data_IF_767051304979
#
_entry.id   IF_767051304979
#
_cell.length_a   1.000
_cell.length_b   1.000
_cell.length_c   1.000
_cell.angle_alpha   90.00
_cell.angle_beta   90.00
_cell.angle_gamma   90.00
#
_symmetry.space_group_name_H-M   'P 1'
#
loop_
_entity.id
_entity.type
_entity.pdbx_description
1 polymer ?
#
# COMPACT_ATOMS: atom_id res chain seq x y z
N UNK A 1 -48.81 -9.78 32.23
CA UNK A 1 -49.83 -10.67 32.96
C UNK A 1 -49.89 -10.33 34.69
N UNK A 2 -48.44 -10.82 34.93
CA UNK A 2 -47.94 -10.92 36.78
C UNK A 2 -47.93 -9.34 36.32
N UNK A 3 -47.37 -8.28 35.89
CA UNK A 3 -47.30 -6.49 36.08
C UNK A 3 -48.03 -5.68 36.03
N UNK A 4 -49.48 -6.86 35.29
CA UNK A 4 -50.71 -5.70 35.44
C UNK A 4 -51.57 -5.86 36.34
N UNK A 5 -51.31 -7.40 37.38
CA UNK A 5 -52.05 -7.69 38.59
C UNK A 5 -51.28 -6.62 39.50
N UNK A 6 -50.02 -6.41 39.54
CA UNK A 6 -49.24 -5.60 40.29
C UNK A 6 -49.60 -4.15 40.18
N UNK A 7 -49.58 -3.78 39.30
CA UNK A 7 -50.32 -2.27 39.00
C UNK A 7 -51.95 -2.26 39.46
N UNK A 8 -52.75 -2.96 39.38
CA UNK A 8 -54.03 -2.98 40.30
C UNK A 8 -53.68 -3.62 41.79
N UNK A 9 -52.63 -3.77 42.46
CA UNK A 9 -52.29 -4.09 43.94
C UNK A 9 -52.85 -5.37 43.68
N UNK A 10 -52.99 -6.37 43.08
CA UNK A 10 -53.02 -7.51 42.90
C UNK A 10 -51.67 -8.69 43.32
N UNK A 11 -51.34 -9.29 43.91
CA UNK A 11 -49.86 -10.04 44.42
C UNK A 11 -50.68 -11.57 44.22
N UNK A 12 -50.05 -12.22 43.60
CA UNK A 12 -50.35 -13.67 43.30
C UNK A 12 -49.91 -14.58 43.89
N UNK A 13 -48.71 -14.74 44.78
CA UNK A 13 -48.21 -15.30 45.90
C UNK A 13 -48.30 -16.77 45.75
N UNK A 14 -48.82 -17.50 44.28
CA UNK A 14 -48.97 -19.01 43.82
C UNK A 14 -48.37 -18.90 42.82
N UNK A 15 -47.60 -18.27 42.45
CA UNK A 15 -46.83 -18.80 40.93
C UNK A 15 -46.09 -19.91 40.98
N UNK A 16 -46.89 -20.40 39.86
CA UNK A 16 -45.60 -22.14 39.61
C UNK A 16 -46.24 -22.95 37.96
N UNK A 17 -45.99 -23.52 37.29
CA UNK A 17 -46.04 -23.75 36.30
C UNK A 17 -47.58 -24.10 36.22
N UNK A 18 -47.99 -24.76 36.96
CA UNK A 18 -49.89 -25.16 37.24
C UNK A 18 -50.88 -24.31 36.81
N UNK A 19 -50.48 -23.19 37.36
CA UNK A 19 -50.99 -21.31 37.16
C UNK A 19 -50.72 -20.77 36.12
N UNK A 20 -49.97 -21.34 35.09
CA UNK A 20 -49.75 -20.94 33.76
C UNK A 20 -50.28 -21.85 32.70
N UNK A 21 -51.12 -21.61 31.99
CA UNK A 21 -52.04 -22.30 31.12
C UNK A 21 -51.85 -21.69 29.40
N UNK A 22 -51.52 -22.30 28.51
CA UNK A 22 -50.67 -22.18 27.45
C UNK A 22 -52.50 -22.20 26.64
N UNK A 23 -52.46 -20.89 25.89
CA UNK A 23 -54.15 -21.30 25.08
C UNK A 23 -53.38 -20.35 23.75
N UNK A 24 -53.90 -21.36 22.92
CA UNK A 24 -53.55 -20.33 20.86
C UNK A 24 -51.72 -19.75 21.09
N UNK A 25 -51.04 -20.92 21.54
CA UNK A 25 -49.55 -20.37 21.73
C UNK A 25 -49.28 -19.36 22.92
N UNK A 26 -50.26 -18.40 23.23
CA UNK A 26 -50.04 -17.36 24.34
C UNK A 26 -50.06 -17.96 26.03
N UNK A 27 -49.31 -17.77 26.63
CA UNK A 27 -49.63 -17.98 28.24
C UNK A 27 -50.69 -17.27 28.79
N UNK A 28 -51.03 -17.88 29.65
CA UNK A 28 -52.57 -16.57 30.36
C UNK A 28 -52.19 -17.56 32.12
N UNK A 29 -52.40 -16.37 33.18
CA UNK A 29 -52.27 -16.54 34.50
C UNK A 29 -53.38 -16.87 34.71
N UNK A 30 -53.44 -17.72 35.87
CA UNK A 30 -54.82 -18.20 36.17
C UNK A 30 -54.90 -18.66 37.60
N UNK A 31 -55.46 -18.43 38.72
CA UNK A 31 -55.71 -18.72 40.10
C UNK A 31 -54.59 -17.83 40.89
N UNK A 32 -55.22 -16.66 40.33
CA UNK A 32 -54.51 -15.47 41.17
C UNK A 32 -55.08 -15.81 42.45
N UNK A 33 -54.26 -15.75 43.78
CA UNK A 33 -54.37 -15.56 44.94
C UNK A 33 -55.36 -15.36 45.76
N UNK A 34 -56.63 -15.86 45.61
CA UNK A 34 -57.47 -15.30 47.23
C UNK A 34 -57.43 -15.68 48.36
N UNK A 35 -56.66 -16.76 48.24
CA UNK A 35 -56.40 -17.31 49.89
C UNK A 35 -54.67 -17.36 50.59
N UNK A 36 -54.93 -16.41 51.09
CA UNK A 36 -54.24 -17.10 52.24
C UNK A 36 -54.12 -15.40 53.67
N UNK A 37 -55.02 -15.14 53.46
CA UNK A 37 -55.10 -13.93 55.38
C UNK A 37 -56.13 -15.75 56.33
N UNK A 38 -54.95 -16.38 56.72
CA UNK A 38 -54.92 -17.25 57.72
C UNK A 38 -54.98 -16.37 59.06
N UNK A 39 -56.15 -16.13 59.74
CA UNK A 39 -56.15 -15.12 61.11
C UNK A 39 -55.20 -15.88 62.08
N UNK A 40 -54.46 -15.12 62.98
CA UNK A 40 -53.58 -15.16 64.01
C UNK A 40 -53.65 -16.24 64.16
N UNK A 41 -54.86 -17.29 64.54
CA UNK A 41 -55.62 -17.34 65.82
C UNK A 41 -55.44 -18.82 66.17
N UNK A 42 -54.85 -19.97 65.45
CA UNK A 42 -54.92 -20.69 65.81
C UNK A 42 -53.46 -21.11 65.19
N UNK A 43 -52.14 -21.83 66.58
CA UNK A 43 -51.06 -22.01 66.10
C UNK A 43 -51.02 -23.36 65.99
N UNK A 44 -51.81 -24.19 65.18
CA UNK A 44 -52.24 -25.44 64.90
C UNK A 44 -52.45 -26.36 63.66
N UNK A 45 -52.45 -25.55 62.35
CA UNK A 45 -52.66 -26.56 61.12
C UNK A 45 -51.65 -25.89 59.68
N UNK A 46 -49.82 -25.79 59.96
CA UNK A 46 -49.64 -25.30 58.67
C UNK A 46 -48.85 -26.68 57.96
N UNK A 47 -49.75 -27.89 58.42
CA UNK A 47 -49.18 -29.35 57.82
C UNK A 47 -49.97 -29.84 57.27
N UNK A 48 -51.11 -29.01 56.59
CA UNK A 48 -51.73 -29.60 55.63
C UNK A 48 -52.44 -29.25 54.49
N UNK A 49 -51.73 -27.76 54.30
CA UNK A 49 -52.21 -26.91 53.24
C UNK A 49 -50.74 -26.94 51.93
N UNK A 50 -50.76 -27.87 51.45
CA UNK A 50 -49.56 -28.18 49.77
C UNK A 50 -49.83 -27.13 49.55
N UNK A 51 -48.67 -26.13 49.47
CA UNK A 51 -47.99 -25.33 48.23
C UNK A 51 -47.03 -26.11 48.04
N UNK A 52 -46.63 -25.58 46.80
CA UNK A 52 -45.36 -26.41 46.21
C UNK A 52 -44.40 -25.44 46.60
N UNK A 53 -43.61 -26.02 47.81
CA UNK A 53 -42.74 -25.16 48.72
C UNK A 53 -41.56 -24.83 47.41
N UNK A 54 -41.18 -25.26 46.78
CA UNK A 54 -40.22 -25.30 44.94
C UNK A 54 -40.58 -23.93 44.64
N UNK A 55 -41.61 -23.08 44.84
CA UNK A 55 -41.78 -21.98 44.12
C UNK A 55 -41.66 -21.05 45.25
N UNK A 56 -41.71 -20.97 46.14
CA UNK A 56 -41.85 -20.04 47.49
C UNK A 56 -40.53 -18.88 47.53
N UNK A 57 -40.56 -18.04 47.78
CA UNK A 57 -40.11 -16.93 47.94
C UNK A 57 -39.67 -17.50 49.61
N UNK A 58 -38.09 -16.32 49.88
CA UNK A 58 -37.54 -16.52 51.13
C UNK A 58 -38.87 -15.99 52.27
N UNK A 59 -39.48 -14.89 52.04
CA UNK A 59 -39.89 -13.98 52.83
C UNK A 59 -41.40 -14.95 52.85
N UNK A 60 -41.54 -16.17 51.89
CA UNK A 60 -42.34 -16.88 52.02
C UNK A 60 -42.82 -18.03 53.27
N UNK A 61 -41.62 -18.81 53.18
CA UNK A 61 -41.82 -19.84 53.50
C UNK A 61 -40.80 -19.52 55.02
N UNK A 62 -40.22 -18.45 55.22
CA UNK A 62 -39.96 -17.71 56.50
C UNK A 62 -41.44 -17.11 57.28
N UNK A 63 -42.72 -17.22 56.59
CA UNK A 63 -44.00 -16.89 56.95
C UNK A 63 -44.03 -15.18 57.55
N UNK A 64 -43.30 -14.30 56.50
CA UNK A 64 -42.79 -13.06 57.00
C UNK A 64 -43.70 -12.37 56.33
N UNK A 65 -45.56 -12.29 56.12
CA UNK A 65 -46.57 -11.83 55.44
C UNK A 65 -46.45 -10.41 55.06
N UNK A 66 -46.05 -9.32 55.97
CA UNK A 66 -45.72 -8.21 56.18
C UNK A 66 -44.75 -7.55 55.05
N UNK A 67 -43.97 -8.45 54.52
CA UNK A 67 -42.71 -8.53 53.44
C UNK A 67 -42.94 -9.30 52.01
N UNK A 68 -44.60 -9.46 52.17
CA UNK A 68 -45.14 -9.77 50.89
C UNK A 68 -45.56 -8.96 49.87
N UNK A 69 -44.89 -8.31 48.56
CA UNK A 69 -45.31 -7.64 47.59
C UNK A 69 -44.66 -8.24 46.33
N UNK A 70 -44.89 -7.39 44.82
CA UNK A 70 -44.66 -7.67 43.62
C UNK A 70 -43.40 -8.67 43.38
N UNK A 71 -42.04 -8.17 44.26
CA UNK A 71 -41.25 -9.23 44.13
C UNK A 71 -41.09 -10.66 45.22
N UNK A 72 -41.83 -11.10 45.47
CA UNK A 72 -42.35 -12.39 45.81
C UNK A 72 -42.92 -13.25 44.66
N UNK A 73 -43.68 -12.70 43.62
CA UNK A 73 -44.28 -13.20 42.27
C UNK A 73 -42.98 -12.94 41.36
N UNK A 74 -41.90 -12.13 41.21
CA UNK A 74 -40.58 -12.13 40.94
C UNK A 74 -39.83 -12.90 41.00
N UNK A 75 -39.72 -13.62 42.38
CA UNK A 75 -38.90 -14.68 42.59
C UNK A 75 -39.41 -15.80 42.01
N UNK A 76 -40.63 -16.24 42.20
CA UNK A 76 -41.66 -17.28 41.75
C UNK A 76 -41.35 -17.56 40.05
N UNK A 77 -41.44 -16.47 39.22
CA UNK A 77 -41.23 -16.28 38.36
C UNK A 77 -39.76 -16.50 37.48
N UNK A 78 -38.68 -16.75 38.71
CA UNK A 78 -37.44 -16.52 38.31
C UNK A 78 -37.09 -18.13 38.36
N UNK A 79 -38.19 -18.59 39.14
CA UNK A 79 -37.77 -20.62 39.23
C UNK A 79 -38.42 -21.18 38.18
N UNK A 80 -39.40 -20.33 37.73
CA UNK A 80 -40.43 -20.82 36.63
C UNK A 80 -39.79 -21.23 35.66
N UNK A 81 -38.50 -19.57 35.32
CA UNK A 81 -37.91 -19.28 34.05
C UNK A 81 -36.61 -20.75 34.40
N UNK A 82 -36.16 -20.66 35.39
CA UNK A 82 -35.26 -21.86 35.59
C UNK A 82 -35.22 -23.05 35.24
N UNK A 83 -36.48 -23.49 35.77
CA UNK A 83 -36.78 -24.89 35.60
C UNK A 83 -37.66 -25.17 34.18
N UNK A 84 -38.52 -23.82 33.36
CA UNK A 84 -38.29 -24.04 31.91
C UNK A 84 -37.14 -24.08 31.03
N UNK A 85 -36.15 -23.72 31.35
CA UNK A 85 -34.54 -23.33 30.24
C UNK A 85 -33.68 -24.87 30.83
N UNK A 86 -33.63 -25.50 32.21
CA UNK A 86 -32.82 -26.42 32.62
C UNK A 86 -33.73 -27.93 32.79
N UNK A 87 -35.28 -27.83 32.79
CA UNK A 87 -35.62 -28.93 33.02
C UNK A 87 -34.96 -29.53 34.00
N UNK A 88 -34.98 -28.55 35.20
CA UNK A 88 -34.71 -28.84 36.78
C UNK A 88 -35.31 -27.63 37.11
N UNK A 89 -35.79 -27.68 38.91
CA UNK A 89 -35.54 -26.77 39.51
C UNK A 89 -34.15 -26.28 40.36
N UNK A 90 -34.37 -24.64 40.43
CA UNK A 90 -33.06 -23.88 40.78
C UNK A 90 -32.18 -24.55 41.92
N UNK A 91 -33.01 -25.01 42.87
CA UNK A 91 -32.61 -25.98 44.34
C UNK A 91 -32.98 -27.25 44.80
N UNK A 92 -32.16 -27.94 45.10
CA UNK A 92 -32.02 -29.39 45.30
C UNK A 92 -32.46 -29.26 46.79
N UNK A 93 -34.13 -29.81 47.14
CA UNK A 93 -34.67 -29.58 48.33
C UNK A 93 -35.45 -30.67 48.63
N UNK A 94 -35.96 -31.85 50.17
CA UNK A 94 -36.91 -32.14 50.72
C UNK A 94 -37.98 -31.24 50.69
N UNK A 95 -38.76 -31.53 49.59
CA UNK A 95 -40.14 -30.62 49.57
C UNK A 95 -41.18 -30.91 50.59
N UNK A 96 -41.22 -31.98 50.89
CA UNK A 96 -41.74 -32.74 51.80
C UNK A 96 -41.53 -32.14 53.57
N UNK A 97 -40.41 -31.24 53.54
CA UNK A 97 -40.54 -31.04 54.72
C UNK A 97 -40.14 -29.25 54.56
N UNK A 98 -41.10 -28.37 55.30
CA UNK A 98 -40.96 -26.85 55.62
C UNK A 98 -39.85 -26.47 55.90
N UNK A 99 -39.14 -26.91 56.93
CA UNK A 99 -37.91 -26.97 57.25
C UNK A 99 -36.70 -26.88 56.20
N UNK A 100 -36.73 -28.13 55.61
CA UNK A 100 -35.18 -28.22 54.80
C UNK A 100 -35.72 -27.43 53.81
N UNK A 101 -37.19 -27.35 53.30
CA UNK A 101 -37.35 -26.07 51.91
C UNK A 101 -36.95 -24.75 52.37
N UNK A 102 -37.33 -23.89 53.50
CA UNK A 102 -36.86 -22.56 54.42
C UNK A 102 -35.50 -22.03 54.10
N UNK A 103 -34.63 -23.81 54.81
CA UNK A 103 -33.14 -23.73 54.95
C UNK A 103 -32.38 -23.42 53.46
N UNK A 104 -32.96 -24.54 52.68
CA UNK A 104 -32.32 -24.60 51.10
C UNK A 104 -32.54 -23.01 50.67
N UNK A 105 -34.05 -22.51 50.24
CA UNK A 105 -34.31 -21.61 49.86
C UNK A 105 -33.68 -20.18 50.32
N UNK A 106 -33.22 -20.12 51.47
CA UNK A 106 -32.74 -18.89 52.42
C UNK A 106 -31.36 -18.91 51.92
N UNK A 107 -30.70 -20.05 52.22
CA UNK A 107 -29.26 -20.59 52.80
C UNK A 107 -28.30 -20.82 51.28
N UNK A 108 -29.53 -21.34 50.73
CA UNK A 108 -28.17 -22.30 49.37
C UNK A 108 -28.43 -21.26 48.22
N UNK A 109 -27.17 -20.76 47.50
CA UNK A 109 -26.80 -20.04 46.20
C UNK A 109 -28.20 -21.12 45.19
N UNK A 110 -28.92 -20.61 44.22
CA UNK A 110 -28.88 -21.16 43.00
C UNK A 110 -28.12 -21.87 42.00
N UNK A 111 -28.75 -22.95 41.40
CA UNK A 111 -28.03 -23.02 40.50
C UNK A 111 -27.89 -22.41 39.33
N UNK A 112 -26.97 -22.16 38.22
CA UNK A 112 -27.37 -20.81 38.06
C UNK A 112 -26.93 -21.22 36.01
N UNK A 113 -27.51 -20.59 35.58
CA UNK A 113 -27.77 -20.80 33.55
C UNK A 113 -26.84 -20.30 33.66
N UNK A 114 -26.30 -20.84 31.97
CA UNK A 114 -25.39 -19.67 31.03
C UNK A 114 -25.87 -18.36 30.51
N UNK A 115 -24.63 -17.53 30.97
CA UNK A 115 -24.76 -16.29 29.45
C UNK A 115 -25.43 -15.65 30.73
N UNK A 116 -26.75 -14.35 29.69
CA UNK A 116 -27.16 -13.27 30.29
C UNK A 116 -28.53 -13.95 30.88
N UNK A 117 -28.89 -14.55 30.41
CA UNK A 117 -30.03 -15.62 30.25
C UNK A 117 -29.99 -15.74 32.30
N UNK A 118 -28.73 -16.19 32.48
CA UNK A 118 -28.21 -16.62 33.94
C UNK A 118 -28.39 -15.48 35.05
N UNK A 119 -27.63 -14.61 33.94
CA UNK A 119 -27.61 -13.13 35.01
C UNK A 119 -28.74 -12.54 35.61
N UNK A 120 -29.61 -12.80 34.65
CA UNK A 120 -31.64 -12.06 34.88
C UNK A 120 -32.10 -13.06 35.88
N UNK A 121 -31.59 -14.79 35.96
CA UNK A 121 -32.72 -15.61 36.20
C UNK A 121 -31.93 -15.50 37.85
N UNK A 122 -30.70 -14.72 37.90
CA UNK A 122 -29.65 -15.09 39.30
C UNK A 122 -30.28 -13.71 40.23
N UNK A 123 -30.51 -12.61 39.38
CA UNK A 123 -31.12 -11.68 39.75
C UNK A 123 -32.68 -11.10 40.44
N UNK A 124 -33.36 -12.26 39.67
CA UNK A 124 -34.86 -12.45 40.06
C UNK A 124 -34.55 -13.71 41.37
N UNK A 125 -33.80 -14.01 41.30
CA UNK A 125 -33.82 -15.48 42.69
C UNK A 125 -32.83 -14.99 43.58
N UNK A 126 -32.30 -13.54 43.76
CA UNK A 126 -31.68 -13.01 44.77
C UNK A 126 -32.56 -12.97 46.50
N UNK A 127 -31.83 -13.24 47.65
CA UNK A 127 -32.97 -13.89 48.52
C UNK A 127 -32.99 -12.15 49.20
N UNK A 128 -32.31 -11.19 49.09
CA UNK A 128 -32.95 -10.62 49.23
C UNK A 128 -34.14 -9.35 48.57
N UNK A 129 -35.11 -9.08 48.74
CA UNK A 129 -35.92 -8.64 47.87
C UNK A 129 -35.47 -7.24 47.21
N UNK A 130 -34.87 -6.25 47.73
CA UNK A 130 -34.28 -5.39 47.60
C UNK A 130 -32.96 -5.43 46.58
N UNK A 131 -32.75 -6.19 46.46
CA UNK A 131 -31.74 -6.66 44.77
C UNK A 131 -32.58 -7.53 43.97
N UNK A 132 -33.50 -8.06 44.37
CA UNK A 132 -34.50 -8.46 43.08
C UNK A 132 -34.63 -7.63 41.96
N UNK A 133 -35.13 -7.95 40.94
CA UNK A 133 -35.94 -6.54 40.15
C UNK A 133 -37.14 -6.44 41.00
N UNK A 134 -37.57 -4.92 40.53
CA UNK A 134 -38.56 -4.31 41.94
C UNK A 134 -39.61 -4.73 41.26
N UNK A 135 -39.93 -4.81 39.81
CA UNK A 135 -41.12 -5.44 39.07
C UNK A 135 -41.33 -6.49 38.59
N UNK A 136 -42.19 -7.34 37.94
CA UNK A 136 -42.28 -8.36 36.67
C UNK A 136 -41.95 -7.29 35.50
N UNK A 137 -41.61 -5.92 35.30
CA UNK A 137 -41.97 -5.86 34.10
C UNK A 137 -40.37 -5.48 33.77
N UNK A 138 -39.70 -4.96 34.69
CA UNK A 138 -38.36 -4.76 34.71
C UNK A 138 -37.81 -6.03 34.20
N UNK A 139 -37.97 -7.26 34.83
CA UNK A 139 -38.00 -8.69 34.75
C UNK A 139 -37.83 -9.20 33.41
N UNK A 140 -39.02 -8.44 32.82
CA UNK A 140 -39.49 -8.94 31.08
C UNK A 140 -38.59 -8.26 30.46
N UNK A 141 -38.20 -6.80 30.76
CA UNK A 141 -37.25 -5.71 29.88
C UNK A 141 -36.04 -6.59 29.69
N UNK A 142 -35.74 -7.31 30.77
CA UNK A 142 -34.21 -7.97 30.53
C UNK A 142 -34.21 -9.22 29.72
N UNK A 143 -35.23 -9.51 29.83
CA UNK A 143 -35.87 -10.99 29.37
C UNK A 143 -35.63 -10.97 27.78
N UNK A 144 -36.81 -9.18 27.46
CA UNK A 144 -36.65 -9.16 25.91
C UNK A 144 -35.31 -8.48 25.60
N UNK A 145 -34.46 -8.27 26.36
CA UNK A 145 -32.81 -7.96 25.90
C UNK A 145 -32.68 -9.09 25.59
N UNK A 146 -31.88 -9.98 26.25
CA UNK A 146 -31.56 -11.17 25.92
C UNK A 146 -32.04 -11.90 24.53
N UNK A 147 -33.61 -12.02 24.32
CA UNK A 147 -33.98 -12.88 22.95
C UNK A 147 -33.47 -11.26 22.01
N UNK A 148 -33.72 -10.56 21.95
CA UNK A 148 -32.98 -9.36 20.64
C UNK A 148 -31.42 -9.36 21.50
N UNK A 149 -30.28 -9.81 21.66
CA UNK A 149 -29.29 -9.85 22.11
C UNK A 149 -28.68 -8.41 22.39
N UNK A 150 -29.68 -7.47 23.68
CA UNK A 150 -29.38 -6.17 23.73
C UNK A 150 -28.63 -6.66 25.17
N UNK A 151 -28.24 -5.82 25.39
CA UNK A 151 -27.51 -5.27 26.98
C UNK A 151 -28.70 -5.80 28.32
N UNK A 152 -28.17 -6.34 28.77
CA UNK A 152 -29.19 -6.54 30.15
C UNK A 152 -28.63 -5.49 31.13
N UNK A 153 -29.73 -5.18 32.27
CA UNK A 153 -29.16 -4.50 33.37
C UNK A 153 -28.81 -5.25 34.37
N UNK A 154 -28.65 -6.93 34.18
CA UNK A 154 -28.38 -7.96 35.42
C UNK A 154 -26.79 -8.24 34.61
N UNK A 155 -26.37 -7.61 33.79
CA UNK A 155 -24.66 -7.36 33.85
C UNK A 155 -24.29 -6.24 33.32
N UNK A 156 -23.34 -5.88 34.71
CA UNK A 156 -22.29 -4.68 34.37
C UNK A 156 -21.97 -4.22 33.31
N UNK A 157 -22.18 -3.46 32.73
CA UNK A 157 -21.90 -2.41 31.28
C UNK A 157 -20.20 -2.55 30.93
N UNK A 158 -20.04 -3.01 29.80
CA UNK A 158 -18.39 -3.35 29.31
C UNK A 158 -18.63 -3.06 28.26
N UNK A 159 -17.62 -2.22 27.35
CA UNK A 159 -17.54 -2.06 25.88
C UNK A 159 -17.33 -3.44 25.14
N UNK A 160 -16.62 -4.35 25.62
CA UNK A 160 -16.52 -5.34 24.96
C UNK A 160 -17.84 -6.17 24.61
N UNK A 161 -18.42 -6.14 25.52
CA UNK A 161 -19.87 -7.31 26.04
C UNK A 161 -20.98 -6.08 24.40
N UNK A 162 -20.78 -4.74 25.06
CA UNK A 162 -21.77 -4.16 23.61
C UNK A 162 -21.35 -4.42 22.47
N UNK A 163 -19.60 -4.12 22.13
CA UNK A 163 -19.26 -4.80 21.01
C UNK A 163 -19.64 -5.81 20.68
N UNK A 164 -19.27 -7.23 21.20
CA UNK A 164 -20.11 -8.53 20.55
C UNK A 164 -21.29 -8.60 20.57
N UNK A 165 -22.61 -7.94 21.74
CA UNK A 165 -23.59 -8.30 20.79
C UNK A 165 -24.13 -7.18 19.68
N UNK A 166 -23.45 -5.95 19.76
CA UNK A 166 -23.81 -5.34 18.37
C UNK A 166 -23.09 -5.84 16.92
N UNK A 167 -22.18 -6.92 17.12
CA UNK A 167 -21.70 -7.49 16.04
C UNK A 167 -22.59 -9.21 15.67
N UNK A 168 -23.22 -9.11 16.62
CA UNK A 168 -24.40 -10.19 16.47
C UNK A 168 -25.38 -9.95 16.09
N UNK A 169 -26.26 -8.79 16.45
CA UNK A 169 -27.10 -7.81 15.63
C UNK A 169 -26.68 -7.44 14.08
N UNK A 170 -25.60 -6.80 14.02
CA UNK A 170 -25.19 -6.40 12.47
C UNK A 170 -23.96 -6.81 11.70
N UNK A 171 -24.54 -8.30 12.09
CA UNK A 171 -23.26 -9.19 11.09
C UNK A 171 -23.10 -8.53 9.70
N UNK A 172 -23.88 -8.33 9.12
CA UNK A 172 -23.98 -7.33 7.50
C UNK A 172 -23.16 -6.31 7.89
N UNK A 173 -23.43 -5.40 8.66
CA UNK A 173 -22.48 -4.54 8.41
C UNK A 173 -21.21 -4.71 8.75
N UNK A 174 -20.98 -5.08 10.10
CA UNK A 174 -19.49 -6.16 10.66
C UNK A 174 -18.87 -6.41 9.60
N UNK A 175 -19.04 -7.50 8.55
CA UNK A 175 -18.65 -7.59 7.28
C UNK A 175 -18.76 -6.98 6.26
N UNK A 176 -19.36 -5.63 6.41
CA UNK A 176 -18.86 -5.14 4.92
C UNK A 176 -17.78 -4.09 5.67
N UNK A 177 -17.84 -3.94 6.88
CA UNK A 177 -16.73 -2.93 7.23
C UNK A 177 -15.65 -3.27 7.04
N UNK A 178 -15.60 -4.76 7.33
CA UNK A 178 -13.99 -5.42 7.29
C UNK A 178 -13.84 -5.86 6.04
N UNK A 179 -14.20 -6.28 5.04
CA UNK A 179 -14.08 -6.24 3.58
C UNK A 179 -13.95 -4.84 2.56
N UNK A 180 -14.61 -3.54 3.10
CA UNK A 180 -14.09 -2.39 3.38
C UNK A 180 -12.45 -2.15 3.65
N UNK A 181 -12.50 -2.34 4.61
CA UNK A 181 -10.83 -2.27 5.35
C UNK A 181 -10.56 -2.84 4.16
N UNK A 182 -10.18 -4.28 4.20
CA UNK A 182 -8.92 -5.26 3.95
C UNK A 182 -8.92 -4.94 2.06
N UNK A 183 -9.70 -3.96 1.75
CA UNK A 183 -9.48 -3.86 0.35
C UNK A 183 -8.67 -1.93 0.18
N UNK A 184 -9.09 -1.33 1.40
CA UNK A 184 -7.97 -0.09 1.60
C UNK A 184 -6.62 -0.94 1.77
N UNK A 185 -6.20 -1.60 2.98
CA UNK A 185 -5.18 -2.23 2.85
C UNK A 185 -4.60 -2.49 1.53
N UNK A 186 -5.18 -3.37 1.11
CA UNK A 186 -4.70 -4.11 -0.55
C UNK A 186 -4.40 -3.18 -1.17
N UNK A 187 -5.17 -2.11 -1.51
CA UNK A 187 -5.02 -0.98 -2.00
C UNK A 187 -3.64 -0.01 -1.79
N UNK A 188 -3.41 -0.02 -0.54
CA UNK A 188 -2.36 0.80 0.27
C UNK A 188 -1.19 -0.18 -0.06
N UNK A 189 -1.02 -1.44 -0.21
CA UNK A 189 0.27 -2.48 -0.23
C UNK A 189 0.29 -2.43 -1.87
N UNK A 190 -0.81 -2.38 -2.83
CA UNK A 190 -0.49 -2.69 -3.75
C UNK A 190 0.30 -1.21 -4.76
N UNK A 191 -0.47 -0.35 -3.98
CA UNK A 191 -0.51 1.12 -4.71
C UNK A 191 1.50 1.29 -4.11
N UNK A 192 2.09 1.09 -2.61
CA UNK A 192 3.46 1.18 -2.38
C UNK A 192 4.38 0.05 -3.32
N UNK A 193 3.85 -1.03 -3.28
CA UNK A 193 4.43 -1.90 -4.23
C UNK A 193 4.77 -1.37 -5.42
N UNK A 194 3.99 -1.38 -6.36
CA UNK A 194 4.03 -0.30 -7.29
C UNK A 194 4.78 0.88 -7.73
N UNK A 195 4.56 1.97 -6.63
CA UNK A 195 5.79 2.77 -6.22
C UNK A 195 7.41 2.52 -6.33
N UNK A 196 7.53 1.24 -5.72
CA UNK A 196 8.79 0.85 -4.91
C UNK A 196 9.37 0.19 -6.81
N UNK A 197 8.43 -0.63 -7.53
CA UNK A 197 8.89 -1.16 -8.39
C UNK A 197 9.35 0.36 -9.62
N UNK A 198 8.26 0.94 -9.82
CA UNK A 198 8.24 2.21 -10.55
C UNK A 198 9.43 3.12 -10.63
N UNK A 199 9.97 3.40 -9.26
CA UNK A 199 11.33 4.13 -8.83
C UNK A 199 12.24 2.99 -8.84
N UNK A 200 12.47 1.73 -9.02
CA UNK A 200 13.47 0.91 -9.59
C UNK A 200 14.03 1.56 -10.88
N UNK A 201 12.56 1.26 -12.02
CA UNK A 201 12.58 0.91 -13.55
C UNK A 201 13.02 2.44 -13.98
N UNK A 202 12.88 3.76 -12.97
CA UNK A 202 13.62 4.82 -12.93
C UNK A 202 15.22 4.47 -13.21
N UNK A 203 15.08 4.59 -11.81
CA UNK A 203 17.03 4.54 -11.94
C UNK A 203 18.08 4.11 -12.44
N UNK A 204 17.27 2.50 -13.10
CA UNK A 204 18.08 2.31 -14.00
C UNK A 204 18.05 2.62 -15.47
N UNK A 205 17.09 3.65 -15.53
CA UNK A 205 17.08 4.20 -17.25
C UNK A 205 17.97 5.37 -17.21
N UNK A 206 18.03 6.31 -15.60
CA UNK A 206 18.63 7.32 -15.36
C UNK A 206 20.34 6.84 -15.73
N UNK A 207 20.37 5.33 -15.09
CA UNK A 207 22.15 4.92 -15.17
C UNK A 207 22.49 4.54 -16.41
N UNK A 208 21.52 4.04 -17.26
CA UNK A 208 22.02 4.08 -19.07
C UNK A 208 21.94 5.46 -19.19
N UNK A 209 21.29 6.19 -19.39
CA UNK A 209 21.15 7.52 -20.43
C UNK A 209 22.75 8.40 -19.57
N UNK A 210 23.16 8.44 -18.61
CA UNK A 210 24.22 8.91 -18.17
C UNK A 210 25.41 8.27 -19.10
N UNK A 211 25.52 6.72 -19.01
CA UNK A 211 26.43 5.94 -19.25
C UNK A 211 26.60 6.05 -20.74
N UNK A 212 25.53 6.11 -21.61
CA UNK A 212 25.84 7.18 -23.31
C UNK A 212 25.58 8.04 -23.17
N UNK A 213 25.65 9.52 -22.26
CA UNK A 213 25.97 10.68 -22.45
C UNK A 213 27.53 10.70 -22.35
N UNK A 214 28.06 9.99 -21.05
CA UNK A 214 29.40 9.86 -21.24
C UNK A 214 30.33 9.70 -22.39
N UNK A 215 29.81 8.71 -23.11
CA UNK A 215 30.24 7.71 -24.20
C UNK A 215 30.71 8.51 -25.38
N UNK A 216 28.72 9.20 -25.59
CA UNK A 216 29.30 10.43 -26.31
C UNK A 216 30.07 11.57 -26.37
N UNK A 217 30.14 12.08 -25.12
CA UNK A 217 31.55 12.86 -25.02
C UNK A 217 32.85 12.61 -24.79
N UNK A 218 32.90 11.19 -24.21
CA UNK A 218 34.43 10.72 -24.69
C UNK A 218 34.22 10.77 -26.15
N UNK A 219 33.98 10.16 -27.07
CA UNK A 219 33.81 10.12 -28.38
C UNK A 219 33.95 11.46 -29.14
N UNK A 220 33.11 12.55 -28.68
CA UNK A 220 33.07 14.12 -29.20
C UNK A 220 34.58 14.75 -28.57
N UNK A 221 35.23 14.07 -27.83
CA UNK A 221 36.25 14.46 -26.96
C UNK A 221 37.95 14.51 -27.98
N UNK A 222 37.66 12.95 -28.36
CA UNK A 222 38.46 12.51 -28.81
C UNK A 222 38.45 12.80 -30.73
N UNK A 223 37.21 13.06 -31.58
CA UNK A 223 36.93 13.23 -32.57
C UNK A 223 38.17 15.13 -32.00
N UNK A 224 37.61 15.66 -31.78
CA UNK A 224 38.39 17.09 -31.85
C UNK A 224 39.69 17.34 -31.07
N UNK A 225 40.24 16.17 -30.60
CA UNK A 225 41.56 16.01 -30.42
C UNK A 225 42.47 15.14 -31.89
N UNK A 226 41.52 14.70 -32.25
CA UNK A 226 41.81 13.93 -33.59
C UNK A 226 42.58 15.37 -34.91
N UNK A 227 41.25 16.23 -34.90
CA UNK A 227 41.11 17.36 -35.89
C UNK A 227 41.92 18.34 -35.76
N UNK A 228 42.53 18.52 -33.69
CA UNK A 228 43.60 19.08 -33.89
C UNK A 228 45.03 18.94 -34.08
N UNK A 229 45.04 17.63 -33.97
CA UNK A 229 46.28 16.78 -34.25
C UNK A 229 46.42 17.32 -35.86
N UNK A 230 45.35 16.76 -36.35
CA UNK A 230 45.44 16.52 -38.25
C UNK A 230 45.65 18.48 -38.45
N UNK A 231 45.44 19.10 -37.91
CA UNK A 231 45.61 20.69 -38.29
C UNK A 231 46.89 21.06 -38.05
N UNK A 232 47.77 20.37 -36.49
CA UNK A 232 48.69 20.77 -36.20
C UNK A 232 49.98 19.96 -36.80
N UNK A 233 49.97 18.76 -37.59
CA UNK A 233 50.34 17.98 -38.53
C UNK A 233 50.53 19.00 -39.95
N UNK A 234 49.53 19.88 -40.43
CA UNK A 234 49.24 20.17 -41.79
C UNK A 234 50.17 21.58 -41.50
N UNK A 235 49.84 22.01 -40.28
CA UNK A 235 50.25 23.73 -40.19
C UNK A 235 51.94 23.29 -39.87
N UNK A 236 52.48 22.66 -40.07
CA UNK A 236 53.75 21.87 -39.84
C UNK A 236 54.71 21.62 -40.72
N UNK A 237 53.59 21.49 -41.70
CA UNK A 237 54.28 20.41 -43.23
C UNK A 237 53.77 22.07 -44.19
N UNK A 238 52.67 22.76 -43.78
CA UNK A 238 53.27 24.50 -44.40
C UNK A 238 54.15 25.16 -44.32
N UNK A 239 54.13 25.23 -43.27
CA UNK A 239 56.09 26.22 -42.98
C UNK A 239 57.16 25.70 -43.24
N UNK A 240 57.06 24.17 -42.87
CA UNK A 240 58.57 23.28 -44.35
C UNK A 240 58.15 23.67 -45.60
N UNK A 241 57.36 23.77 -46.02
CA UNK A 241 57.24 23.08 -47.42
C UNK A 241 56.76 24.69 -48.22
N UNK A 242 56.85 25.83 -47.46
CA UNK A 242 56.66 26.84 -48.16
C UNK A 242 57.51 27.76 -47.45
N UNK A 243 57.52 28.26 -45.99
CA UNK A 243 58.88 29.36 -45.39
C UNK A 243 59.46 28.33 -45.24
N UNK A 244 60.34 27.43 -45.04
CA UNK A 244 61.90 27.26 -45.10
C UNK A 244 62.16 26.53 -45.93
N UNK A 245 61.77 26.44 -47.06
CA UNK A 245 62.04 26.41 -48.29
C UNK A 245 62.39 27.73 -48.81
N UNK A 246 61.44 28.76 -48.72
CA UNK A 246 61.56 30.05 -49.44
C UNK A 246 62.33 30.71 -48.72
N UNK A 247 63.49 30.07 -47.38
CA UNK A 247 64.54 30.48 -46.69
C UNK A 247 65.56 29.72 -47.76
N UNK A 248 65.74 28.60 -47.34
CA UNK A 248 66.99 27.59 -48.36
C UNK A 248 67.11 28.08 -49.62
N UNK A 249 66.59 28.55 -50.37
CA UNK A 249 66.77 28.99 -51.86
C UNK A 249 67.75 30.21 -51.94
N UNK A 250 67.88 31.27 -50.73
CA UNK A 250 69.28 31.58 -50.78
C UNK A 250 70.32 30.97 -50.21
N UNK A 251 70.61 30.40 -49.43
CA UNK A 251 71.79 29.74 -48.55
C UNK A 251 72.50 28.90 -49.62
N UNK A 252 74.00 29.34 -49.90
CA UNK A 252 74.41 28.66 -50.70
C UNK A 252 75.24 27.01 -50.23
N UNK A 253 74.49 26.12 -51.13
CA UNK A 253 75.28 24.98 -50.46
C UNK A 253 74.32 24.23 -49.92
N UNK A 254 72.75 25.06 -49.56
CA UNK A 254 71.77 24.23 -49.15
C UNK A 254 70.79 23.14 -49.88
N UNK A 255 71.22 22.41 -51.26
CA UNK A 255 70.88 21.67 -51.74
C UNK A 255 70.38 20.50 -51.49
N UNK A 256 71.50 19.39 -50.44
CA UNK A 256 70.64 18.19 -49.89
C UNK A 256 69.97 18.61 -48.94
N UNK A 257 69.81 19.36 -48.39
CA UNK A 257 68.54 19.61 -47.78
C UNK A 257 67.18 20.17 -48.04
N UNK A 258 67.39 20.73 -49.72
CA UNK A 258 66.32 21.20 -50.43
C UNK A 258 65.47 19.50 -51.14
N UNK A 259 66.57 18.80 -51.06
CA UNK A 259 66.34 17.54 -51.65
C UNK A 259 65.34 16.97 -50.44
N UNK A 260 65.94 16.90 -49.60
CA UNK A 260 65.32 16.20 -48.34
C UNK A 260 64.02 16.39 -47.99
N UNK A 261 63.63 18.16 -47.97
CA UNK A 261 62.86 19.10 -47.54
C UNK A 261 61.62 18.52 -48.92
N UNK A 262 61.85 17.93 -50.04
CA UNK A 262 60.83 17.64 -50.94
C UNK A 262 60.40 16.49 -50.78
N UNK A 263 61.10 15.29 -50.33
CA UNK A 263 61.28 14.20 -50.34
C UNK A 263 60.22 14.07 -49.06
N UNK A 264 60.51 14.54 -47.81
CA UNK A 264 59.04 14.43 -47.44
C UNK A 264 57.94 15.34 -46.86
N UNK A 265 57.86 16.32 -47.77
CA UNK A 265 57.04 16.93 -49.02
C UNK A 265 56.05 16.00 -49.30
N UNK A 266 56.74 15.89 -50.34
CA UNK A 266 55.92 14.22 -51.27
C UNK A 266 55.59 13.25 -50.37
N UNK A 267 56.16 13.04 -49.64
CA UNK A 267 55.71 11.57 -48.74
C UNK A 267 54.15 12.08 -47.88
N UNK A 268 54.25 13.41 -47.24
CA UNK A 268 53.09 14.12 -46.41
C UNK A 268 51.89 14.28 -47.86
N UNK A 269 52.56 15.10 -48.56
CA UNK A 269 51.07 15.43 -49.53
C UNK A 269 50.39 13.78 -50.47
N UNK A 270 51.10 13.59 -50.22
CA UNK A 270 50.91 12.07 -50.80
C UNK A 270 50.15 10.63 -50.02
N UNK A 271 50.36 11.26 -48.62
CA UNK A 271 49.40 10.19 -47.49
C UNK A 271 48.18 11.42 -47.60
N UNK A 272 48.43 12.49 -47.31
CA UNK A 272 47.37 13.58 -47.10
C UNK A 272 46.21 13.90 -48.54
N UNK A 273 46.63 13.19 -49.49
CA UNK A 273 45.91 13.46 -50.74
C UNK A 273 45.03 12.13 -50.97
N UNK A 274 45.59 10.77 -50.01
CA UNK A 274 44.88 9.46 -49.86
C UNK A 274 43.52 9.93 -49.01
N UNK A 275 43.92 10.99 -48.41
CA UNK A 275 42.53 11.29 -47.06
C UNK A 275 41.72 12.13 -47.50
N UNK A 276 42.09 12.97 -48.63
CA UNK A 276 41.42 13.91 -48.67
C UNK A 276 39.81 13.96 -49.16
N UNK A 277 39.84 12.85 -49.56
CA UNK A 277 38.05 12.39 -50.08
C UNK A 277 37.70 14.05 -51.31
N UNK A 278 36.73 14.36 -50.93
CA UNK A 278 35.87 15.33 -51.52
C UNK A 278 35.82 16.95 -51.02
N UNK A 279 37.05 17.27 -50.12
CA UNK A 279 37.04 18.56 -49.21
C UNK A 279 37.84 19.21 -49.88
N UNK A 280 37.35 20.14 -50.52
CA UNK A 280 37.23 20.92 -51.82
C UNK A 280 38.72 22.20 -50.95
N UNK A 281 38.78 22.01 -50.07
CA UNK A 281 39.86 23.58 -49.37
C UNK A 281 41.03 22.70 -48.87
N UNK A 282 40.71 21.13 -48.66
CA UNK A 282 42.21 20.28 -48.82
C UNK A 282 42.58 19.88 -49.79
N UNK A 283 42.25 19.90 -51.16
CA UNK A 283 42.56 19.91 -52.64
C UNK A 283 43.31 21.15 -52.84
N UNK A 284 42.64 22.09 -52.64
CA UNK A 284 43.22 23.39 -53.23
C UNK A 284 44.63 23.34 -52.73
N UNK A 285 44.82 23.10 -51.26
CA UNK A 285 45.69 23.21 -50.28
C UNK A 285 47.25 22.21 -50.80
N UNK A 286 46.69 21.04 -51.14
CA UNK A 286 47.29 20.05 -51.90
C UNK A 286 47.89 20.23 -53.11
N UNK A 287 47.27 20.95 -53.97
CA UNK A 287 47.43 21.35 -54.85
C UNK A 287 48.45 22.40 -55.52
N UNK A 288 48.26 23.51 -54.53
CA UNK A 288 49.25 24.72 -53.61
C UNK A 288 50.82 23.76 -53.50
N UNK A 289 50.86 22.42 -52.71
CA UNK A 289 51.65 21.85 -52.23
C UNK A 289 52.36 21.11 -52.89
N UNK A 290 51.61 20.78 -53.78
CA UNK A 290 52.55 19.73 -55.29
C UNK A 290 53.27 20.51 -56.04
N UNK A 291 52.36 21.57 -56.23
CA UNK A 291 53.42 23.10 -57.39
C UNK A 291 54.07 24.04 -56.35
N UNK A 292 54.39 23.80 -55.34
CA UNK A 292 55.56 24.20 -54.83
C UNK A 292 56.62 23.32 -54.77
N UNK A 293 56.46 22.31 -54.69
CA UNK A 293 57.27 20.92 -55.03
C UNK A 293 57.61 20.97 -56.13
N UNK A 294 57.04 21.07 -57.53
CA UNK A 294 57.24 21.09 -58.98
C UNK A 294 58.18 22.53 -59.26
N UNK A 295 57.96 23.42 -58.75
CA UNK A 295 59.01 24.43 -58.53
C UNK A 295 60.39 23.95 -57.95
N UNK A 296 60.44 23.56 -57.11
CA UNK A 296 61.79 23.08 -56.26
C UNK A 296 62.60 22.14 -57.19
N UNK A 297 62.27 21.47 -57.91
CA UNK A 297 62.71 20.55 -57.92
C UNK A 297 63.00 20.52 -59.54
N UNK A 298 62.46 21.31 -60.58
CA UNK A 298 62.63 21.64 -62.26
C UNK A 298 61.99 22.86 -62.42
N UNK A 299 61.94 23.91 -62.00
CA UNK A 299 61.27 25.27 -62.54
C UNK A 299 62.62 25.62 -63.67
N UNK A 300 62.36 26.03 -64.91
CA UNK A 300 63.41 26.49 -65.37
C UNK A 300 63.54 28.22 -65.54
N UNK A 301 63.19 28.74 -64.85
CA UNK A 301 63.18 30.36 -64.35
C UNK A 301 63.36 30.50 -63.01
N UNK A 302 63.64 29.64 -62.39
CA UNK A 302 64.52 29.69 -60.90
C UNK A 302 65.33 28.66 -60.35
N UNK A 303 66.05 28.96 -58.93
CA UNK A 303 66.77 28.33 -58.29
C UNK A 303 66.32 26.72 -58.13
N UNK A 304 66.36 25.99 -58.82
CA UNK A 304 65.91 24.27 -58.68
C UNK A 304 66.63 23.12 -58.96
N UNK A 305 66.38 22.38 -58.43
CA UNK A 305 67.72 21.15 -58.19
C UNK A 305 68.15 20.49 -59.92
N UNK A 306 67.18 20.81 -60.41
CA UNK A 306 67.47 20.53 -62.16
C UNK A 306 66.73 19.41 -61.98
N UNK A 307 65.97 18.85 -61.41
CA UNK A 307 65.01 17.17 -61.60
C UNK A 307 63.59 17.91 -62.29
N UNK A 308 64.01 17.63 -63.71
CA UNK A 308 62.76 18.17 -65.13
C UNK A 308 62.00 17.08 -64.35
N UNK A 309 62.14 16.00 -64.52
CA UNK A 309 61.20 14.63 -64.27
C UNK A 309 60.24 14.71 -63.53
N UNK A 310 61.16 14.79 -62.21
CA UNK A 310 60.05 14.81 -60.95
C UNK A 310 58.98 15.93 -61.10
N UNK A 311 59.84 17.32 -61.44
CA UNK A 311 59.51 18.50 -61.70
C UNK A 311 58.11 18.63 -61.79
N UNK A 312 57.78 18.13 -63.23
CA UNK A 312 56.70 17.56 -64.34
C UNK A 312 55.59 16.60 -63.83
N UNK A 313 56.07 15.93 -62.85
CA UNK A 313 55.41 14.53 -61.93
C UNK A 313 54.13 15.36 -61.24
N UNK A 314 54.78 15.86 -60.61
CA UNK A 314 54.63 16.98 -59.23
C UNK A 314 53.13 18.49 -59.70
N UNK A 315 53.99 18.39 -61.10
CA UNK A 315 53.08 19.16 -61.49
C UNK A 315 51.76 18.68 -61.97
N UNK A 316 52.12 17.51 -62.72
CA UNK A 316 50.50 17.03 -63.30
C UNK A 316 49.79 16.62 -61.87
N UNK A 317 50.12 15.93 -60.80
CA UNK A 317 49.45 15.79 -60.07
C UNK A 317 48.88 17.19 -58.72
N UNK A 318 49.50 18.11 -58.87
CA UNK A 318 48.74 19.93 -58.65
C UNK A 318 47.69 19.96 -59.63
N UNK A 319 48.06 19.85 -61.17
CA UNK A 319 46.72 19.62 -61.58
C UNK A 319 45.99 18.91 -61.82
N UNK A 320 46.17 17.78 -61.78
CA UNK A 320 44.75 16.60 -60.90
C UNK A 320 43.73 16.97 -60.07
N UNK A 321 44.26 17.57 -58.76
CA UNK A 321 43.86 17.82 -57.77
C UNK A 321 43.25 18.99 -58.27
N UNK A 322 43.85 19.84 -58.78
CA UNK A 322 43.10 21.01 -58.94
C UNK A 322 41.73 20.69 -59.79
N UNK A 323 41.98 20.01 -61.10
CA UNK A 323 40.96 19.75 -61.49
C UNK A 323 39.70 19.13 -61.36
N UNK A 324 40.13 18.06 -60.50
CA UNK A 324 38.78 17.08 -59.21
C UNK A 324 38.36 18.50 -57.97
N UNK A 325 39.19 19.52 -57.68
CA UNK A 325 38.58 20.26 -56.84
C UNK A 325 37.48 21.46 -57.62
N UNK A 326 37.38 21.84 -58.87
CA UNK A 326 37.41 22.52 -59.75
C UNK A 326 35.68 21.39 -60.31
N UNK A 327 35.21 20.30 -60.67
CA UNK A 327 34.53 19.38 -60.90
C UNK A 327 33.55 19.30 -59.58
N UNK A 328 34.30 19.30 -58.58
CA UNK A 328 33.00 19.42 -57.09
C UNK A 328 32.89 20.47 -56.59
N UNK A 329 33.07 21.63 -56.67
CA UNK A 329 32.74 23.13 -56.53
C UNK A 329 31.55 23.48 -57.92
N UNK A 330 31.68 22.79 -59.43
CA UNK A 330 30.66 23.47 -60.17
C UNK A 330 31.32 24.82 -60.95
N UNK A 331 30.88 24.50 -62.04
CA UNK A 331 31.22 25.68 -62.99
C UNK A 331 31.75 27.34 -62.75
N UNK A 332 32.71 27.77 -61.81
CA UNK A 332 33.01 28.87 -61.91
C UNK A 332 33.98 29.56 -62.60
N UNK A 333 33.38 30.74 -63.00
CA UNK A 333 34.14 31.69 -64.71
C UNK A 333 35.45 31.96 -63.80
N UNK A 334 35.70 31.43 -62.94
CA UNK A 334 37.02 32.07 -62.25
C UNK A 334 38.56 30.92 -62.66
N UNK A 335 37.78 29.71 -62.99
CA UNK A 335 38.80 28.89 -63.12
C UNK A 335 39.16 28.18 -64.62
N UNK A 336 38.27 28.97 -65.79
CA UNK A 336 38.48 29.00 -66.88
C UNK A 336 39.72 29.98 -67.17
N UNK A 337 40.07 30.95 -66.61
CA UNK A 337 40.63 31.55 -66.74
C UNK A 337 42.17 31.16 -66.56
N UNK A 338 42.69 30.42 -65.68
CA UNK A 338 43.48 29.83 -65.53
C UNK A 338 44.63 28.95 -66.31
N UNK A 339 43.20 27.97 -66.93
CA UNK A 339 43.88 27.07 -68.11
C UNK A 339 44.66 27.77 -69.29
N UNK A 340 44.12 29.10 -69.60
CA UNK A 340 44.77 29.63 -70.64
C UNK A 340 45.99 30.26 -70.30
N UNK A 341 46.45 30.25 -68.89
CA UNK A 341 47.49 31.33 -68.67
C UNK A 341 48.73 30.53 -68.46
N UNK A 342 48.63 29.21 -68.24
CA UNK A 342 49.52 27.78 -68.23
C UNK A 342 50.28 27.06 -69.36
N UNK A 343 49.96 27.67 -70.16
CA UNK A 343 50.24 27.30 -71.91
C UNK A 343 50.81 28.33 -72.41
#
# INVERSE_FOLDING_TARGET
>A
GVHHAHVKGVIHCDLKPGNVLVAEGRPRIVDFGIARLVDERDGQTMDQAIGTPAYMSPEQVQGRRRDLDARTDVYALGVIIHEVMSGSLPYQADWSSMYDASKTICETPPVSLPGDLGAVVGQALEKDPDRRYQSAQALASDLRAVLEHRPVQAVAPSAMYQARLFAVRHRGLVVAIGVALLAVVAGLVGTTAFAIRASHLKGVAEDEREVAFQAQREAEAARASAERRFGQVRALATTLLFDIEGMLRFVSGATPARERLVAVGLQYLEGLAQEAGDDTILLDELSRGYLQVAMVQGAPQSSSLGDTEGGLASLDRAIDLRERQIELQGSDPGAMLWKNSML
#
